data_IF_270066979126
#
_entry.id   IF_270066979126
#
_cell.length_a   1.000
_cell.length_b   1.000
_cell.length_c   1.000
_cell.angle_alpha   90.00
_cell.angle_beta   90.00
_cell.angle_gamma   90.00
#
_symmetry.space_group_name_H-M   'P 1'
#
loop_
_entity.id
_entity.type
_entity.pdbx_description
1 polymer ?
#
# COMPACT_ATOMS: atom_id res chain seq x y z
N UNK A 1 1.25 12.91 -3.95
CA UNK A 1 2.26 11.56 -3.55
C UNK A 1 3.75 12.27 -3.61
N UNK A 2 4.11 13.11 -4.80
CA UNK A 2 5.58 13.49 -4.60
C UNK A 2 6.47 14.00 -3.46
N UNK A 3 5.29 15.04 -2.72
CA UNK A 3 5.73 15.75 -1.26
C UNK A 3 5.61 15.08 -0.16
N UNK A 4 4.84 14.18 -0.09
CA UNK A 4 3.88 13.42 1.00
C UNK A 4 5.09 11.61 0.87
N UNK A 5 5.46 11.61 -0.30
CA UNK A 5 5.55 10.04 -0.20
C UNK A 5 7.11 9.90 -0.85
N UNK A 6 7.79 11.01 -1.09
CA UNK A 6 9.45 10.74 -0.48
C UNK A 6 10.23 10.51 0.09
N UNK A 7 11.25 9.87 -0.08
CA UNK A 7 12.15 9.39 1.17
C UNK A 7 12.75 10.51 2.00
N UNK A 8 13.13 11.73 0.99
CA UNK A 8 14.19 12.67 1.61
C UNK A 8 13.90 13.64 0.34
N UNK A 9 14.17 14.89 1.01
CA UNK A 9 14.47 16.20 -0.19
C UNK A 9 15.20 16.01 -1.20
N UNK A 10 14.77 16.38 -2.02
CA UNK A 10 15.78 16.43 -3.58
C UNK A 10 16.03 17.85 -3.87
N UNK A 11 16.74 18.34 -5.16
CA UNK A 11 16.54 19.65 -5.82
C UNK A 11 15.50 20.10 -6.40
N UNK A 12 14.36 19.08 -7.03
CA UNK A 12 12.89 19.47 -7.46
C UNK A 12 11.61 18.99 -5.82
N UNK A 13 11.99 18.25 -5.49
CA UNK A 13 11.01 18.10 -4.22
C UNK A 13 11.74 18.50 -2.50
N UNK A 14 10.81 19.18 -2.35
CA UNK A 14 10.79 19.97 -0.60
C UNK A 14 9.14 18.68 -0.24
N UNK A 15 9.45 17.46 0.94
CA UNK A 15 8.77 17.10 1.64
C UNK A 15 8.02 17.90 2.31
N UNK A 16 6.61 17.62 2.70
CA UNK A 16 5.84 18.22 3.85
C UNK A 16 5.23 17.03 4.55
N UNK A 17 5.26 15.71 4.55
CA UNK A 17 4.83 15.01 5.51
C UNK A 17 5.57 14.97 6.98
N UNK A 18 4.79 14.98 7.80
CA UNK A 18 5.07 14.98 9.17
C UNK A 18 5.58 14.01 9.93
N UNK A 19 6.24 13.39 10.64
CA UNK A 19 6.62 12.63 11.95
C UNK A 19 5.45 11.70 12.05
N UNK A 20 4.47 11.71 12.58
CA UNK A 20 3.46 11.06 12.76
C UNK A 20 2.80 10.57 11.01
N UNK A 21 2.85 11.10 10.21
CA UNK A 21 2.44 10.36 8.61
C UNK A 21 3.68 9.50 8.56
N UNK A 22 4.94 9.54 8.87
CA UNK A 22 5.80 8.82 8.69
C UNK A 22 5.92 7.30 9.41
N UNK A 23 5.44 7.34 10.64
CA UNK A 23 5.26 6.51 11.33
C UNK A 23 3.53 5.73 11.32
N UNK A 24 2.44 6.68 10.86
CA UNK A 24 1.48 5.98 10.24
C UNK A 24 1.68 5.24 8.98
N UNK A 25 2.75 5.42 7.86
CA UNK A 25 3.34 4.71 6.49
C UNK A 25 3.29 3.80 7.19
N UNK A 26 4.84 3.38 8.32
CA UNK A 26 5.46 2.37 8.80
C UNK A 26 4.36 1.73 9.21
N UNK A 27 3.65 1.87 9.91
CA UNK A 27 2.52 1.18 10.74
C UNK A 27 1.65 0.68 9.89
N UNK A 28 1.02 0.82 9.10
CA UNK A 28 0.58 0.38 7.97
C UNK A 28 1.45 -0.54 6.64
N UNK A 29 2.65 -0.44 6.80
CA UNK A 29 3.38 -1.03 5.57
C UNK A 29 3.89 -2.66 6.71
N UNK A 30 2.93 -3.38 5.78
CA UNK A 30 2.79 -4.38 5.94
C UNK A 30 3.65 -5.48 4.35
N UNK A 31 3.91 -4.74 3.71
CA UNK A 31 4.90 -5.72 2.34
C UNK A 31 5.95 -5.92 2.78
N UNK A 32 6.13 -6.04 4.21
CA UNK A 32 7.76 -6.27 4.59
C UNK A 32 8.19 -7.60 4.50
N UNK A 33 9.04 -7.63 4.94
CA UNK A 33 9.74 -9.29 4.44
C UNK A 33 9.87 -9.96 5.84
N UNK A 34 9.62 -9.58 6.82
CA UNK A 34 9.19 -10.15 8.35
C UNK A 34 8.14 -10.31 8.56
N UNK A 35 7.20 -9.74 7.86
CA UNK A 35 5.24 -9.49 7.99
C UNK A 35 4.83 -10.81 7.60
N UNK A 36 3.91 -10.81 8.15
CA UNK A 36 2.87 -12.12 7.58
C UNK A 36 2.24 -11.57 6.50
N UNK A 37 2.59 -10.20 5.72
CA UNK A 37 1.59 -9.64 4.53
C UNK A 37 0.30 -9.24 5.00
N UNK A 38 -0.34 -8.10 4.62
CA UNK A 38 -1.10 -7.13 4.59
C UNK A 38 -2.07 -7.96 5.32
N UNK A 39 -2.82 -9.10 4.81
CA UNK A 39 -3.71 -10.12 5.40
C UNK A 39 -3.43 -10.63 6.95
N UNK A 40 -2.13 -10.89 7.49
CA UNK A 40 -1.86 -11.96 8.64
C UNK A 40 -1.93 -10.07 9.42
N UNK A 41 -1.68 -8.92 9.31
CA UNK A 41 -1.79 -7.77 10.18
C UNK A 41 -3.77 -7.65 10.91
N UNK A 42 -4.03 -7.95 9.34
CA UNK A 42 -5.51 -8.15 9.74
C UNK A 42 -6.38 -9.17 10.70
N UNK A 43 -5.80 -9.96 10.61
CA UNK A 43 -6.03 -11.00 11.24
C UNK A 43 -5.41 -11.31 12.92
N UNK A 44 -4.18 -10.33 12.62
CA UNK A 44 -3.83 -9.92 14.22
C UNK A 44 -4.58 -8.85 14.86
N UNK A 45 -4.86 -8.00 14.43
CA UNK A 45 -5.72 -6.59 14.90
C UNK A 45 -7.37 -7.67 15.28
N UNK A 46 -8.00 -8.29 14.29
CA UNK A 46 -9.02 -8.95 14.90
C UNK A 46 -9.12 -9.71 15.73
N UNK A 47 -7.66 -11.26 15.78
CA UNK A 47 -7.27 -11.47 17.06
C UNK A 47 -7.80 -10.96 18.69
N UNK A 48 -6.68 -9.63 18.17
CA UNK A 48 -7.09 -8.54 19.59
C UNK A 48 -8.62 -8.44 19.83
N UNK A 49 -9.49 -8.21 18.89
CA UNK A 49 -10.75 -8.03 19.16
C UNK A 49 -11.05 -8.94 19.49
N UNK A 50 -11.50 -10.00 19.26
CA UNK A 50 -12.11 -11.32 19.84
C UNK A 50 -11.75 -11.47 21.07
N UNK A 51 -10.02 -11.28 21.77
CA UNK A 51 -10.01 -11.88 22.92
C UNK A 51 -10.39 -10.70 23.80
N UNK A 52 -10.23 -9.52 23.64
CA UNK A 52 -11.15 -8.33 24.25
C UNK A 52 -12.95 -8.44 24.13
N UNK A 53 -13.36 -9.44 23.57
CA UNK A 53 -15.12 -9.29 23.59
C UNK A 53 -15.39 -10.67 24.19
N UNK A 54 -14.33 -11.49 24.33
CA UNK A 54 -14.56 -12.52 24.99
C UNK A 54 -15.38 -14.00 24.23
N UNK A 55 -15.03 -13.91 23.18
CA UNK A 55 -15.59 -15.03 22.35
C UNK A 55 -15.72 -16.27 22.75
N UNK A 56 -16.57 -17.04 22.11
CA UNK A 56 -16.64 -18.82 22.20
C UNK A 56 -15.57 -19.24 21.16
N UNK A 57 -15.43 -20.63 21.31
CA UNK A 57 -14.54 -20.88 20.10
C UNK A 57 -15.30 -21.15 18.66
N UNK A 58 -16.63 -20.52 18.63
CA UNK A 58 -18.04 -21.30 17.81
C UNK A 58 -17.74 -19.46 17.32
N UNK A 59 -17.84 -18.43 17.76
CA UNK A 59 -18.00 -17.10 17.36
C UNK A 59 -16.53 -17.05 16.97
N UNK A 60 -15.01 -17.06 17.76
CA UNK A 60 -14.19 -17.12 16.90
C UNK A 60 -14.22 -17.95 15.68
N UNK A 61 -14.11 -18.66 15.04
CA UNK A 61 -14.45 -19.53 14.14
C UNK A 61 -15.63 -19.00 13.51
N UNK A 62 -16.25 -18.38 13.62
CA UNK A 62 -17.22 -17.47 12.58
C UNK A 62 -16.83 -15.63 11.90
N UNK A 63 -15.97 -16.00 13.12
CA UNK A 63 -15.45 -14.40 13.32
C UNK A 63 -13.94 -14.40 11.82
N UNK A 64 -13.52 -15.40 12.00
CA UNK A 64 -12.54 -15.89 11.56
C UNK A 64 -12.78 -16.11 10.05
N UNK A 65 -13.98 -17.07 9.88
CA UNK A 65 -14.19 -17.61 8.39
C UNK A 65 -14.56 -16.12 7.70
N UNK A 66 -15.60 -15.77 8.06
CA UNK A 66 -16.07 -14.41 7.86
C UNK A 66 -14.62 -13.74 6.94
N UNK A 67 -14.11 -12.86 7.90
CA UNK A 67 -13.21 -12.05 7.84
C UNK A 67 -11.82 -12.70 6.44
N UNK A 68 -11.58 -13.83 6.18
CA UNK A 68 -10.60 -14.19 5.34
C UNK A 68 -11.30 -14.77 4.22
N UNK A 69 -12.91 -14.95 4.62
CA UNK A 69 -13.45 -14.97 3.00
C UNK A 69 -13.54 -13.56 2.38
N UNK A 70 -13.93 -12.52 3.22
CA UNK A 70 -13.97 -11.09 2.64
C UNK A 70 -12.49 -10.55 2.25
N UNK A 71 -11.49 -10.92 2.69
CA UNK A 71 -9.99 -10.71 2.38
C UNK A 71 -9.76 -11.18 0.91
N UNK A 72 -10.12 -12.57 1.09
CA UNK A 72 -9.52 -13.50 -0.32
C UNK A 72 -10.70 -13.06 -1.44
N UNK A 73 -11.93 -12.40 -1.52
CA UNK A 73 -12.44 -11.70 -2.49
C UNK A 73 -12.12 -10.27 -2.66
N UNK A 74 -11.45 -10.00 -1.64
CA UNK A 74 -10.86 -7.77 -1.67
C UNK A 74 -9.97 -8.14 -2.72
N UNK A 75 -8.68 -9.77 -2.44
CA UNK A 75 -7.85 -9.70 -3.20
C UNK A 75 -7.89 -9.75 -4.98
N UNK A 76 -9.00 -10.73 -4.88
CA UNK A 76 -9.67 -11.15 -6.21
C UNK A 76 -9.85 -9.69 -7.02
N UNK A 77 -10.77 -9.09 -6.46
CA UNK A 77 -11.27 -7.33 -6.86
C UNK A 77 -9.93 -6.81 -6.98
N UNK A 78 -9.26 -6.77 -6.40
CA UNK A 78 -8.25 -5.49 -6.02
C UNK A 78 -7.18 -6.02 -7.55
N UNK A 79 -6.74 -7.05 -7.30
CA UNK A 79 -5.79 -7.94 -8.49
C UNK A 79 -6.01 -7.48 -9.85
N UNK A 80 -7.52 -7.74 -9.99
CA UNK A 80 -8.27 -7.94 -11.18
C UNK A 80 -8.55 -6.76 -11.63
N UNK A 81 -8.51 -5.25 -10.61
CA UNK A 81 -8.33 -4.03 -11.41
C UNK A 81 -7.18 -3.65 -11.84
N UNK A 82 -5.98 -3.68 -11.06
CA UNK A 82 -4.73 -3.71 -10.89
C UNK A 82 -4.19 -4.72 -12.73
N UNK A 83 -4.95 -4.96 -12.51
CA UNK A 83 -4.32 -6.11 -14.34
C UNK A 83 -5.05 -5.55 -15.12
N UNK A 84 -6.58 -5.02 -15.23
CA UNK A 84 -7.42 -4.05 -16.47
C UNK A 84 -6.29 -3.14 -16.62
N UNK A 85 -6.30 -2.05 -15.71
CA UNK A 85 -5.80 -0.79 -15.35
C UNK A 85 -4.25 -0.26 -16.09
N UNK A 86 -3.64 -1.54 -15.34
CA UNK A 86 -2.17 -1.84 -15.73
C UNK A 86 -1.36 0.02 -15.01
N UNK A 87 -2.00 0.89 -14.24
CA UNK A 87 -1.84 2.18 -13.87
C UNK A 87 -0.01 1.86 -13.58
N UNK A 88 1.36 2.71 -13.86
CA UNK A 88 2.11 2.89 -13.25
C UNK A 88 2.55 3.19 -11.80
N UNK A 89 3.50 3.07 -11.25
CA UNK A 89 4.01 3.25 -10.09
C UNK A 89 4.11 4.82 -10.00
N UNK A 90 3.59 5.33 -8.64
CA UNK A 90 4.36 6.96 -8.37
C UNK A 90 5.79 6.99 -8.90
N UNK A 91 6.73 6.23 -8.10
CA UNK A 91 8.08 6.33 -8.40
C UNK A 91 8.46 6.18 -9.94
N UNK A 92 7.97 5.27 -10.72
CA UNK A 92 7.82 4.80 -12.32
C UNK A 92 7.68 6.47 -13.05
N UNK A 93 6.58 7.48 -12.27
CA UNK A 93 6.00 8.55 -12.95
C UNK A 93 7.30 9.47 -12.06
N UNK A 94 6.88 9.67 -11.39
CA UNK A 94 7.81 10.49 -10.69
C UNK A 94 9.80 10.89 -11.03
N UNK A 95 10.13 9.94 -10.85
CA UNK A 95 11.60 9.53 -10.90
C UNK A 95 12.04 9.32 -12.40
N UNK A 96 10.82 9.15 -13.52
CA UNK A 96 10.91 9.07 -14.99
C UNK A 96 11.39 7.16 -14.85
N UNK A 97 10.85 6.62 -16.34
CA UNK A 97 11.73 5.63 -16.56
C UNK A 97 12.99 5.90 -17.32
N UNK A 98 13.86 4.73 -16.75
CA UNK A 98 15.46 4.86 -17.27
C UNK A 98 16.31 6.18 -17.64
N UNK A 99 15.79 7.14 -16.63
CA UNK A 99 16.17 8.95 -17.46
C UNK A 99 15.08 9.71 -18.50
N UNK A 100 14.06 8.93 -18.70
CA UNK A 100 13.07 9.80 -19.61
C UNK A 100 12.20 10.08 -18.63
N UNK A 101 11.72 11.68 -18.74
CA UNK A 101 10.82 11.95 -18.17
C UNK A 101 9.19 11.74 -18.18
N UNK A 102 8.56 11.46 -17.21
CA UNK A 102 7.78 11.14 -17.53
C UNK A 102 6.29 11.57 -18.45
N UNK A 103 6.63 13.41 -18.43
CA UNK A 103 5.91 14.23 -19.25
C UNK A 103 6.39 13.81 -20.99
N UNK A 104 7.41 13.38 -21.36
CA UNK A 104 7.76 12.94 -22.53
C UNK A 104 6.68 11.60 -23.12
N UNK A 105 6.12 10.92 -22.11
CA UNK A 105 5.33 9.77 -22.00
C UNK A 105 4.03 9.82 -21.99
N UNK A 106 3.26 10.86 -21.07
CA UNK A 106 2.55 11.14 -21.08
C UNK A 106 1.48 12.25 -22.03
N UNK A 107 2.22 13.04 -22.33
CA UNK A 107 1.92 14.29 -23.04
C UNK A 107 1.97 15.50 -22.28
N UNK A 108 2.32 15.68 -20.49
CA UNK A 108 1.46 16.41 -20.08
C UNK A 108 2.69 17.69 -19.70
N UNK A 109 3.40 18.71 -19.74
CA UNK A 109 4.32 19.25 -19.56
C UNK A 109 4.09 19.93 -18.10
N UNK A 110 3.13 19.81 -17.21
CA UNK A 110 2.71 19.74 -15.73
C UNK A 110 3.58 18.39 -15.16
N UNK A 111 3.67 17.28 -15.43
CA UNK A 111 4.21 16.33 -14.85
C UNK A 111 5.91 16.50 -14.84
N UNK A 112 5.83 16.89 -13.30
CA UNK A 112 6.93 17.42 -12.74
C UNK A 112 8.02 15.75 -12.90
N UNK A 113 9.23 16.00 -13.13
CA UNK A 113 10.38 15.34 -13.09
C UNK A 113 11.09 15.27 -11.79
N UNK A 114 11.43 14.04 -11.39
CA UNK A 114 12.32 14.17 -9.96
C UNK A 114 13.21 13.21 -10.22
N UNK A 115 14.43 12.90 -10.48
CA UNK A 115 15.18 11.71 -10.64
C UNK A 115 15.61 11.02 -10.24
N UNK A 116 15.92 12.00 -8.46
CA UNK A 116 16.17 11.38 -7.19
C UNK A 116 15.46 10.87 -6.60
N UNK A 117 14.47 10.92 -6.58
CA UNK A 117 13.02 11.05 -6.43
C UNK A 117 13.08 9.22 -5.99
N UNK A 118 12.98 9.00 -4.11
CA UNK A 118 12.62 7.47 -3.98
C UNK A 118 11.64 7.58 -3.14
N UNK A 119 10.64 6.64 -2.95
CA UNK A 119 9.83 6.18 -2.29
C UNK A 119 9.72 5.88 -1.00
N UNK A 120 9.59 6.52 0.29
CA UNK A 120 9.39 6.22 1.88
C UNK A 120 9.38 4.72 2.10
N UNK A 121 8.78 4.19 1.98
CA UNK A 121 9.03 2.93 2.01
C UNK A 121 9.56 1.61 1.13
N UNK A 122 10.43 2.63 -0.32
CA UNK A 122 11.29 1.27 -0.50
C UNK A 122 12.20 0.45 -0.22
N UNK A 123 12.82 0.61 0.93
CA UNK A 123 13.49 -0.17 1.32
C UNK A 123 13.08 -1.33 2.47
N UNK A 124 11.81 -0.88 2.92
CA UNK A 124 11.08 -1.85 3.30
C UNK A 124 9.92 -2.94 3.00
N UNK A 125 10.00 -3.03 1.48
CA UNK A 125 9.45 -3.63 0.35
C UNK A 125 10.52 -4.27 0.07
N UNK A 126 10.03 -5.98 0.08
CA UNK A 126 10.81 -7.08 -0.73
C UNK A 126 11.78 -6.40 -1.94
N UNK A 127 11.45 -5.51 -2.67
CA UNK A 127 11.29 -5.27 -3.76
C UNK A 127 12.90 -4.36 -4.26
N UNK A 128 12.75 -3.81 -2.98
CA UNK A 128 13.69 -3.03 -2.95
C UNK A 128 13.13 -1.32 -3.53
N UNK A 129 12.18 -1.39 -3.59
CA UNK A 129 11.64 0.26 -4.37
C UNK A 129 9.54 -0.21 -3.80
N UNK A 130 8.91 0.49 -5.47
CA UNK A 130 7.52 -0.12 -5.75
C UNK A 130 7.39 -1.79 -5.27
N UNK A 131 6.16 -2.23 -4.65
CA UNK A 131 6.05 -3.65 -4.47
C UNK A 131 5.33 -3.35 -6.60
N UNK A 132 6.29 -4.73 -6.96
CA UNK A 132 6.22 -5.32 -8.38
C UNK A 132 4.84 -5.93 -9.25
N UNK A 133 3.76 -5.24 -8.47
CA UNK A 133 2.32 -5.08 -9.27
C UNK A 133 1.61 -3.21 -9.82
N UNK A 134 0.85 -3.09 -11.17
CA UNK A 134 0.30 -1.88 -11.11
C UNK A 134 -0.16 -1.47 -9.48
N UNK A 135 -0.30 0.21 -10.25
CA UNK A 135 -0.73 0.71 -8.99
C UNK A 135 -2.14 0.72 -8.73
N UNK A 136 -3.30 0.95 -9.20
CA UNK A 136 -4.91 1.00 -9.37
C UNK A 136 -5.11 -0.26 -9.07
N UNK A 137 -5.93 -0.17 -8.12
CA UNK A 137 -6.02 -0.08 -6.96
C UNK A 137 -5.32 -0.31 -5.53
N UNK A 138 -5.11 0.38 -4.63
CA UNK A 138 -4.58 -0.42 -3.45
C UNK A 138 -4.88 -1.28 -3.11
N UNK A 139 -4.22 -2.20 -2.91
CA UNK A 139 -4.62 -3.83 -2.09
C UNK A 139 -4.37 -3.23 -0.28
N UNK A 140 -4.01 -2.66 -0.07
CA UNK A 140 -4.24 -2.37 1.24
C UNK A 140 -5.60 -1.68 1.59
N UNK A 141 -5.41 -0.50 0.88
CA UNK A 141 -7.19 -0.12 1.09
C UNK A 141 -8.39 -0.51 0.64
N UNK A 142 -8.24 -2.03 -0.32
CA UNK A 142 -9.15 -2.39 -0.48
C UNK A 142 -9.40 -3.69 0.59
N UNK A 143 -8.17 -4.21 1.40
CA UNK A 143 -8.31 -5.32 2.42
C UNK A 143 -8.76 -4.59 3.35
N UNK A 144 -8.19 -3.25 4.03
CA UNK A 144 -9.22 -2.62 5.54
C UNK A 144 -10.36 -2.26 5.00
N UNK A 145 -10.80 -2.23 3.59
CA UNK A 145 -12.39 -1.59 3.29
C UNK A 145 -13.23 -2.87 3.43
N UNK A 146 -12.75 -4.29 3.50
CA UNK A 146 -13.20 -5.07 3.26
C UNK A 146 -13.49 -5.72 4.87
N UNK A 147 -11.83 -5.48 5.40
CA UNK A 147 -11.92 -5.54 7.18
C UNK A 147 -12.71 -4.91 8.03
N UNK A 148 -12.63 -3.83 7.31
CA UNK A 148 -13.81 -2.65 8.47
C UNK A 148 -15.42 -2.62 8.28
N UNK A 149 -15.64 -3.19 7.28
CA UNK A 149 -17.32 -3.38 6.96
C UNK A 149 -17.93 -4.93 7.55
N UNK A 150 -16.72 -5.94 7.71
CA UNK A 150 -16.99 -7.47 8.35
C UNK A 150 -16.99 -7.72 9.71
N UNK A 151 -17.40 -6.63 10.57
CA UNK A 151 -16.87 -6.24 11.93
C UNK A 151 -17.93 -5.51 12.49
#
# INVERSE_FOLDING_TARGET
MRLLGGLSDTQATTLMRTDDQTDQAFFWAYDRIDSFRPFGHLNQITQEIALREGNSVEENARLFALLNISLADAAIVAWKAKYNEMQPRPDDVISGDGGIPFSLIDGFDETVTDPDWEPLLGAAVPAGGSPAFPDYISGHATFGGAFAWGH
#
